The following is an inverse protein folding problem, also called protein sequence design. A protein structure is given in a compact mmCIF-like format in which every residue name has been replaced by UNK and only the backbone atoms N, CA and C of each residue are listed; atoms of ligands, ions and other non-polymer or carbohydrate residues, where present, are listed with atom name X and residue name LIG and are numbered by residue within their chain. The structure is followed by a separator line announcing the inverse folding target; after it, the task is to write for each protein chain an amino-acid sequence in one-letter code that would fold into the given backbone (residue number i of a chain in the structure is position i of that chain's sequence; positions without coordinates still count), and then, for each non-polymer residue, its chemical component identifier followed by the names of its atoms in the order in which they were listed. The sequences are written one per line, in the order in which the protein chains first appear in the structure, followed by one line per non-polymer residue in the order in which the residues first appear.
data_IF_519961770305
#
_entry.id   IF_519961770305
#
_cell.length_a   1.000
_cell.length_b   1.000
_cell.length_c   1.000
_cell.angle_alpha   90.00
_cell.angle_beta   90.00
_cell.angle_gamma   90.00
#
_symmetry.space_group_name_H-M   'P 1'
#
loop_
_entity.id
_entity.type
_entity.pdbx_description
1 polymer ?
#
# COMPACT_ATOMS: atom_id res chain seq x y z
N UNK A 1 -28.55 -16.67 21.91
CA UNK A 1 -27.54 -17.26 21.70
C UNK A 1 -26.92 -17.35 19.87
N UNK A 2 -27.81 -17.63 19.16
CA UNK A 2 -27.42 -17.94 17.74
C UNK A 2 -27.42 -16.67 17.26
N UNK A 3 -27.87 -15.36 17.26
CA UNK A 3 -27.94 -13.91 16.98
C UNK A 3 -25.93 -13.79 17.66
N UNK A 4 -25.88 -13.63 18.62
CA UNK A 4 -24.38 -13.63 19.00
C UNK A 4 -23.10 -14.23 18.74
N UNK A 5 -23.62 -15.53 18.47
CA UNK A 5 -22.63 -16.48 17.84
C UNK A 5 -22.22 -15.79 16.28
N UNK A 6 -23.64 -15.80 15.11
CA UNK A 6 -22.99 -14.95 13.97
C UNK A 6 -22.74 -14.12 13.90
N UNK A 7 -22.71 -13.17 15.17
CA UNK A 7 -21.86 -11.32 15.06
C UNK A 7 -20.41 -11.99 15.29
N UNK A 8 -20.47 -12.65 16.19
CA UNK A 8 -18.39 -13.09 16.37
C UNK A 8 -18.42 -13.26 15.51
N UNK A 9 -18.91 -14.69 14.62
CA UNK A 9 -18.01 -15.46 13.65
C UNK A 9 -18.09 -14.20 12.42
N UNK A 10 -18.96 -13.45 12.06
CA UNK A 10 -18.53 -12.47 10.97
C UNK A 10 -17.70 -11.20 11.54
N UNK A 11 -17.66 -10.99 12.53
CA UNK A 11 -16.56 -10.10 13.18
C UNK A 11 -14.77 -11.00 12.78
N UNK A 12 -14.63 -12.27 13.23
CA UNK A 12 -13.47 -12.90 13.21
C UNK A 12 -13.14 -13.15 11.69
N UNK A 13 -14.17 -13.21 11.02
CA UNK A 13 -13.83 -13.17 9.55
C UNK A 13 -13.20 -11.94 9.06
N UNK A 14 -13.95 -10.88 9.60
CA UNK A 14 -13.68 -9.21 8.65
C UNK A 14 -12.13 -9.05 9.46
N UNK A 15 -11.86 -9.15 10.37
CA UNK A 15 -10.42 -9.30 10.73
C UNK A 15 -9.25 -9.92 10.35
N UNK A 16 -9.60 -11.41 9.94
CA UNK A 16 -9.18 -12.10 9.16
C UNK A 16 -8.81 -12.27 7.72
N UNK A 17 -9.51 -11.34 7.04
CA UNK A 17 -9.45 -10.96 5.56
C UNK A 17 -8.76 -9.64 5.33
N UNK A 18 -8.10 -9.18 6.48
CA UNK A 18 -6.75 -7.84 6.20
C UNK A 18 -5.93 -8.27 5.74
N UNK A 19 -5.58 -8.03 4.40
CA UNK A 19 -4.49 -8.36 3.59
C UNK A 19 -3.92 -7.32 3.87
N UNK A 20 -2.34 -7.35 3.78
CA UNK A 20 -1.43 -6.61 3.90
C UNK A 20 -1.38 -5.99 2.28
N UNK A 21 -1.57 -4.26 2.22
CA UNK A 21 -1.34 -3.84 0.74
C UNK A 21 0.34 -3.39 0.58
N UNK A 22 1.30 -4.61 -0.03
CA UNK A 22 2.48 -4.41 0.22
C UNK A 22 2.73 -3.36 -1.24
N UNK A 23 3.01 -2.19 -1.11
CA UNK A 23 3.22 -0.84 -2.29
C UNK A 23 4.75 -1.82 -2.72
N UNK A 24 4.52 -2.02 -3.68
CA UNK A 24 5.65 -2.76 -4.39
C UNK A 24 6.74 -1.38 -5.18
N UNK A 25 8.29 -1.94 -4.27
CA UNK A 25 9.10 -0.13 -4.94
C UNK A 25 8.83 0.38 -6.26
N UNK A 26 8.17 -0.39 -7.37
CA UNK A 26 8.29 -0.46 -8.75
C UNK A 26 9.53 -0.37 -9.27
N UNK A 27 9.58 -0.01 -10.52
CA UNK A 27 10.89 -0.12 -11.41
C UNK A 27 11.64 0.84 -10.89
N UNK A 28 12.55 0.84 -9.62
CA UNK A 28 13.47 1.42 -9.34
C UNK A 28 14.87 1.69 -9.81
N UNK A 29 15.80 2.84 -9.87
CA UNK A 29 16.74 2.54 -10.48
C UNK A 29 18.28 2.16 -9.54
N UNK A 30 19.15 1.92 -10.15
CA UNK A 30 20.10 1.68 -9.36
C UNK A 30 20.96 1.88 -8.34
N UNK A 31 20.09 3.46 -7.55
CA UNK A 31 20.12 4.25 -6.97
C UNK A 31 19.26 4.01 -5.84
N UNK A 32 18.09 3.77 -5.99
CA UNK A 32 16.88 2.89 -4.99
C UNK A 32 15.79 4.22 -5.25
N UNK A 33 15.34 4.69 -6.33
CA UNK A 33 14.71 5.75 -6.69
C UNK A 33 14.11 6.12 -8.03
N UNK A 34 13.11 6.69 -8.70
CA UNK A 34 12.61 7.03 -9.89
C UNK A 34 12.28 8.08 -9.81
N UNK A 35 12.63 8.53 -11.47
CA UNK A 35 11.89 9.99 -11.83
C UNK A 35 10.53 9.32 -12.01
N UNK A 36 9.96 10.38 -11.79
CA UNK A 36 8.26 10.52 -11.89
C UNK A 36 7.81 11.03 -13.48
N UNK A 37 6.64 9.94 -13.13
CA UNK A 37 5.80 10.55 -14.49
C UNK A 37 4.87 11.95 -15.07
N UNK A 38 5.01 12.45 -16.08
CA UNK A 38 4.81 13.63 -16.20
C UNK A 38 3.02 13.63 -15.12
N UNK A 39 2.26 12.42 -15.73
CA UNK A 39 0.71 12.34 -14.90
C UNK A 39 1.12 12.36 -13.68
N UNK A 40 1.72 12.18 -12.82
CA UNK A 40 2.12 12.13 -10.90
C UNK A 40 2.42 13.22 -11.03
N UNK A 41 3.27 14.43 -11.62
CA UNK A 41 3.55 15.36 -11.78
C UNK A 41 2.73 16.18 -11.73
N UNK A 42 1.46 16.14 -12.57
CA UNK A 42 0.70 17.00 -12.92
C UNK A 42 -0.79 16.89 -12.16
N UNK A 43 -1.05 15.60 -11.16
CA UNK A 43 -1.52 15.91 -9.78
C UNK A 43 -1.03 16.14 -8.87
N UNK A 44 0.25 16.20 -8.79
CA UNK A 44 0.95 16.73 -7.51
C UNK A 44 1.16 15.80 -6.57
N UNK A 45 0.97 14.61 -7.09
CA UNK A 45 2.07 13.63 -6.36
C UNK A 45 3.08 13.45 -6.12
N UNK A 46 3.82 13.55 -7.12
CA UNK A 46 5.27 14.25 -6.87
C UNK A 46 5.90 15.47 -7.82
N UNK A 47 6.74 15.60 -7.73
CA UNK A 47 7.34 16.69 -8.05
C UNK A 47 9.36 16.47 -8.38
N UNK A 48 9.33 15.24 -9.37
CA UNK A 48 10.74 15.50 -9.61
C UNK A 48 11.30 13.29 -9.62
N UNK A 49 12.28 13.73 -9.51
CA UNK A 49 12.74 12.33 -8.64
C UNK A 49 12.51 12.00 -7.49
N UNK A 50 11.96 10.68 -7.45
CA UNK A 50 11.02 10.65 -6.08
C UNK A 50 12.27 8.82 -5.59
N UNK A 51 12.82 9.09 -4.27
CA UNK A 51 13.61 8.25 -3.27
C UNK A 51 12.95 7.26 -2.75
N UNK A 52 12.69 5.68 -2.70
CA UNK A 52 12.43 4.68 -1.82
C UNK A 52 13.01 3.94 -0.58
N UNK A 53 14.54 4.54 -0.94
CA UNK A 53 15.36 3.66 -0.07
C UNK A 53 14.62 3.88 1.39
N UNK A 54 14.28 3.16 1.73
CA UNK A 54 13.58 2.24 3.35
C UNK A 54 14.77 1.49 3.92
N UNK A 55 15.52 2.34 4.80
CA UNK A 55 16.83 1.78 5.04
C UNK A 55 16.97 0.10 5.61
N UNK A 56 18.15 -0.52 5.23
CA UNK A 56 18.12 -2.04 5.96
C UNK A 56 16.90 -3.13 6.66
#
# INVERSE_FOLDING_TARGET
MKKGVIMMLSLILLVGVSSSAYAHPGRLDKKGGHNCSAKSIKKGLCTGYHYHKKKK
#
